data_IF_765572106706
#
_entry.id   IF_765572106706
#
_cell.length_a   1.000
_cell.length_b   1.000
_cell.length_c   1.000
_cell.angle_alpha   90.00
_cell.angle_beta   90.00
_cell.angle_gamma   90.00
#
_symmetry.space_group_name_H-M   'P 1'
#
loop_
_entity.id
_entity.type
_entity.pdbx_description
1 polymer ?
#
# COMPACT_ATOMS: atom_id res chain seq x y z
N UNK A 1 21.44 7.64 9.42
CA UNK A 1 20.51 6.36 8.90
C UNK A 1 21.37 5.50 8.69
N UNK A 2 21.13 4.58 8.86
CA UNK A 2 21.79 3.05 8.53
C UNK A 2 20.93 2.40 7.29
N UNK A 3 21.71 2.29 5.89
CA UNK A 3 20.92 1.40 4.78
C UNK A 3 20.95 -0.43 4.88
N UNK A 4 19.70 -0.52 4.83
CA UNK A 4 19.57 -1.74 4.50
C UNK A 4 18.93 -2.50 2.88
N UNK A 5 19.24 -3.77 2.95
CA UNK A 5 19.00 -4.00 1.53
C UNK A 5 18.23 -5.71 1.47
N UNK A 6 17.33 -6.23 0.69
CA UNK A 6 17.52 -7.75 0.39
C UNK A 6 17.13 -7.76 -1.13
N UNK A 7 17.29 -8.83 -1.33
CA UNK A 7 16.71 -9.14 -2.86
C UNK A 7 16.45 -10.82 -2.27
N UNK A 8 15.01 -11.08 -2.78
CA UNK A 8 14.86 -13.03 -3.29
C UNK A 8 14.22 -12.73 -4.59
N UNK A 9 14.30 -13.68 -5.28
CA UNK A 9 14.09 -14.08 -6.84
C UNK A 9 13.67 -15.59 -6.60
N UNK A 10 12.23 -16.02 -7.50
CA UNK A 10 11.77 -16.88 -7.52
C UNK A 10 11.22 -17.29 -9.13
N UNK A 11 11.31 -18.24 -9.19
CA UNK A 11 11.26 -18.74 -10.98
C UNK A 11 11.13 -17.69 -11.82
N UNK A 12 12.30 -16.49 -12.01
CA UNK A 12 12.49 -15.66 -12.77
C UNK A 12 12.34 -14.33 -12.20
N UNK A 13 10.90 -14.29 -11.28
CA UNK A 13 10.41 -12.87 -10.72
C UNK A 13 11.48 -12.36 -9.44
N UNK A 14 11.18 -11.05 -9.00
CA UNK A 14 12.20 -10.73 -8.12
C UNK A 14 11.60 -9.70 -7.36
N UNK A 15 11.92 -9.44 -6.16
CA UNK A 15 11.61 -9.21 -4.67
C UNK A 15 12.58 -7.92 -4.30
N UNK A 16 12.64 -7.13 -4.18
CA UNK A 16 13.75 -6.40 -3.52
C UNK A 16 13.07 -5.50 -2.55
N UNK A 17 13.74 -5.08 -1.42
CA UNK A 17 13.53 -3.93 -1.28
C UNK A 17 14.91 -3.60 -0.86
N UNK A 18 15.15 -2.13 -0.54
CA UNK A 18 16.34 -1.36 -0.01
C UNK A 18 15.51 -0.13 0.39
N UNK A 19 16.50 0.57 1.53
CA UNK A 19 16.14 1.60 2.19
C UNK A 19 16.97 2.26 3.23
N UNK A 20 16.29 2.74 3.88
CA UNK A 20 17.18 3.74 5.36
C UNK A 20 16.61 3.38 6.45
N UNK A 21 16.84 3.46 7.67
CA UNK A 21 16.59 3.33 8.78
C UNK A 21 17.29 3.89 9.88
N UNK A 22 16.20 4.67 11.02
CA UNK A 22 17.09 5.16 11.89
C UNK A 22 17.78 4.65 13.11
N UNK A 23 17.26 3.52 13.14
CA UNK A 23 17.92 2.60 14.26
C UNK A 23 18.24 0.90 13.26
N UNK A 24 18.60 -0.17 14.34
CA UNK A 24 19.11 -1.06 13.86
C UNK A 24 17.92 -2.31 12.97
N UNK A 25 17.85 -2.59 11.95
CA UNK A 25 16.77 -3.62 11.27
C UNK A 25 16.93 -4.70 11.12
N UNK A 26 15.82 -5.58 11.52
CA UNK A 26 16.06 -7.09 11.20
C UNK A 26 15.17 -7.64 10.05
N UNK A 27 15.46 -8.35 9.07
CA UNK A 27 14.93 -8.76 8.12
C UNK A 27 14.84 -9.91 8.37
N UNK A 28 13.63 -10.48 7.55
CA UNK A 28 13.33 -12.25 7.60
C UNK A 28 12.49 -12.34 6.62
N UNK A 29 12.58 -13.66 5.60
CA UNK A 29 11.93 -13.97 4.48
C UNK A 29 11.48 -15.35 5.05
N UNK A 30 9.92 -15.71 4.24
CA UNK A 30 8.88 -16.70 4.35
C UNK A 30 8.77 -17.32 3.03
N UNK A 31 8.77 -18.31 2.87
CA UNK A 31 8.25 -19.00 1.40
C UNK A 31 7.30 -19.93 1.79
N UNK A 32 6.13 -20.12 2.11
CA UNK A 32 5.13 -21.38 2.42
C UNK A 32 3.52 -21.26 1.25
N UNK A 33 3.55 -22.61 0.93
CA UNK A 33 2.43 -22.49 0.52
C UNK A 33 2.00 -21.85 -1.33
N UNK A 34 3.04 -21.27 -1.55
CA UNK A 34 2.90 -20.41 -2.80
C UNK A 34 3.05 -18.84 -2.39
N UNK A 35 3.25 -18.51 -1.33
CA UNK A 35 2.97 -17.19 -0.96
C UNK A 35 4.49 -16.75 0.03
N UNK A 36 5.20 -16.34 -0.66
CA UNK A 36 6.18 -15.30 -0.09
C UNK A 36 5.84 -13.85 0.69
N UNK A 37 6.36 -14.12 2.52
CA UNK A 37 6.45 -13.11 2.89
C UNK A 37 7.62 -12.26 3.71
N UNK A 38 7.78 -11.04 3.78
CA UNK A 38 8.78 -10.21 4.08
C UNK A 38 8.62 -9.80 5.33
N UNK A 39 8.97 -9.63 6.47
CA UNK A 39 8.34 -9.28 7.88
C UNK A 39 10.09 -7.97 8.36
N UNK A 40 9.92 -6.91 8.46
CA UNK A 40 10.83 -6.06 8.98
C UNK A 40 10.44 -5.62 10.15
N UNK A 41 11.54 -5.84 11.10
CA UNK A 41 11.67 -5.66 12.78
C UNK A 41 12.29 -4.18 12.77
N UNK A 42 12.07 -3.04 13.21
CA UNK A 42 12.62 -2.01 13.14
C UNK A 42 11.95 -1.40 14.98
N UNK A 43 13.05 -0.71 14.94
CA UNK A 43 12.08 0.10 16.45
C UNK A 43 11.80 1.74 16.36
N UNK A 44 12.27 1.80 14.93
CA UNK A 44 12.47 3.27 14.49
C UNK A 44 12.06 3.12 12.99
N UNK A 45 11.87 4.48 12.43
CA UNK A 45 11.57 4.63 11.12
C UNK A 45 11.89 4.20 9.98
N UNK A 46 11.42 3.15 9.41
CA UNK A 46 12.06 3.03 7.97
C UNK A 46 11.51 3.61 6.57
N UNK A 47 12.95 4.21 5.62
CA UNK A 47 12.12 4.50 4.70
C UNK A 47 12.58 3.45 3.98
N UNK A 48 11.59 2.47 3.02
CA UNK A 48 11.81 1.65 2.20
C UNK A 48 11.43 1.67 0.60
N UNK A 49 12.43 1.73 -0.32
CA UNK A 49 11.79 1.31 -1.69
C UNK A 49 11.67 -0.61 -1.93
N UNK A 50 10.53 -0.30 -2.52
CA UNK A 50 9.98 -1.86 -3.02
C UNK A 50 9.85 -1.82 -4.91
N UNK A 51 10.63 -3.17 -4.84
CA UNK A 51 10.83 -2.95 -6.84
C UNK A 51 10.86 -4.73 -7.22
N UNK A 52 11.08 -4.68 -8.57
CA UNK A 52 10.39 -5.93 -8.79
C UNK A 52 9.09 -6.38 -8.96
N UNK A 53 8.88 -7.60 -9.40
CA UNK A 53 7.65 -8.17 -10.31
C UNK A 53 7.07 -9.81 -8.88
N UNK A 54 7.63 -9.71 -8.44
CA UNK A 54 7.50 -10.59 -7.00
C UNK A 54 6.69 -10.62 -6.20
N UNK A 55 4.86 -11.16 -6.35
CA UNK A 55 4.16 -10.87 -5.27
C UNK A 55 4.59 -11.01 -3.63
N UNK A 56 4.00 -10.60 -2.83
CA UNK A 56 4.67 -10.70 -1.18
C UNK A 56 3.90 -10.65 -0.26
N UNK A 57 3.82 -10.68 0.26
CA UNK A 57 3.00 -9.93 1.88
C UNK A 57 4.53 -9.27 2.55
N UNK A 58 4.18 -8.15 2.29
CA UNK A 58 5.20 -7.38 3.24
C UNK A 58 4.40 -6.90 4.78
N UNK A 59 5.18 -6.77 5.63
CA UNK A 59 4.96 -6.39 7.07
C UNK A 59 5.92 -5.82 7.91
N UNK A 60 5.79 -4.28 8.08
CA UNK A 60 5.98 -3.26 8.67
C UNK A 60 6.68 -3.27 9.76
N UNK A 61 6.78 -2.22 10.63
CA UNK A 61 7.58 -1.85 12.13
C UNK A 61 6.46 -1.53 13.01
N UNK A 62 6.39 -1.49 14.11
CA UNK A 62 4.99 -0.40 15.48
C UNK A 62 6.03 1.17 15.46
N UNK A 63 6.82 1.85 14.48
CA UNK A 63 6.85 3.13 14.13
C UNK A 63 6.74 3.31 12.52
N UNK A 64 6.34 5.15 12.48
CA UNK A 64 5.80 5.36 11.26
C UNK A 64 6.96 5.79 10.21
N UNK A 65 6.33 4.22 8.90
CA UNK A 65 7.37 3.76 8.23
C UNK A 65 7.03 4.17 7.31
N UNK A 66 7.76 4.47 5.88
CA UNK A 66 6.88 4.45 4.52
C UNK A 66 7.79 3.41 3.36
N UNK A 67 6.65 3.00 2.94
CA UNK A 67 6.87 1.99 1.79
C UNK A 67 6.65 2.39 0.40
N UNK A 68 7.62 2.59 -0.17
CA UNK A 68 7.68 3.11 -1.85
C UNK A 68 7.72 1.76 -2.75
N UNK A 69 5.68 1.47 -3.59
CA UNK A 69 6.01 0.42 -4.45
C UNK A 69 6.38 0.93 -5.90
N UNK A 70 6.25 2.36 -5.97
CA UNK A 70 6.13 2.87 -7.13
C UNK A 70 7.12 2.54 -8.57
N UNK A 71 8.40 1.48 -7.67
CA UNK A 71 9.28 0.50 -8.72
C UNK A 71 8.68 -0.89 -9.03
N UNK A 72 7.72 -1.01 -7.72
CA UNK A 72 7.51 -2.42 -8.18
C UNK A 72 5.94 -2.95 -9.07
N UNK A 73 6.36 -3.88 -9.90
CA UNK A 73 4.66 -4.39 -10.01
C UNK A 73 4.39 -6.09 -9.40
N UNK A 74 3.47 -6.39 -9.44
CA UNK A 74 3.00 -7.73 -8.77
C UNK A 74 1.52 -6.86 -7.52
N UNK A 75 1.14 -8.39 -7.55
CA UNK A 75 0.56 -8.02 -5.87
C UNK A 75 0.68 -8.31 -4.51
N UNK A 76 0.63 -7.42 -3.78
CA UNK A 76 1.45 -6.94 -2.46
C UNK A 76 0.28 -7.12 -1.56
N UNK A 77 0.85 -7.46 -0.16
CA UNK A 77 -0.22 -7.56 0.60
C UNK A 77 0.42 -6.89 1.68
N UNK A 78 0.51 -5.51 1.88
CA UNK A 78 1.46 -4.96 3.27
C UNK A 78 0.49 -5.03 4.20
N UNK A 79 0.92 -4.78 5.50
CA UNK A 79 0.30 -4.54 6.62
C UNK A 79 1.90 -4.09 7.49
N UNK A 80 1.37 -2.44 7.65
CA UNK A 80 2.44 -1.94 7.92
C UNK A 80 2.55 -1.79 9.39
N UNK A 81 1.70 -2.19 9.79
CA UNK A 81 1.48 -2.33 11.85
C UNK A 81 1.02 -1.54 12.35
N UNK A 82 1.57 -0.32 12.95
CA UNK A 82 1.32 0.93 13.60
C UNK A 82 2.52 2.12 13.30
N UNK A 83 2.21 3.20 14.03
CA UNK A 83 3.10 4.38 13.65
C UNK A 83 1.99 5.18 12.33
N UNK A 84 2.18 6.66 12.16
CA UNK A 84 1.54 6.53 11.16
C UNK A 84 2.28 6.51 9.87
N UNK A 85 1.47 5.51 9.21
CA UNK A 85 2.58 4.81 8.05
C UNK A 85 2.34 5.86 6.36
N UNK A 86 3.09 5.20 5.81
CA UNK A 86 2.89 6.22 4.33
C UNK A 86 3.05 5.29 3.31
N UNK A 87 2.34 4.39 2.76
CA UNK A 87 2.48 3.57 1.56
C UNK A 87 1.83 3.84 0.01
N UNK A 88 2.82 4.16 -0.83
CA UNK A 88 3.20 4.48 -1.96
C UNK A 88 2.78 3.38 -2.81
N UNK A 89 1.55 3.54 -3.34
CA UNK A 89 1.16 2.30 -4.47
C UNK A 89 2.27 1.97 -5.40
N UNK A 90 2.21 0.42 -5.74
CA UNK A 90 2.99 0.22 -7.53
C UNK A 90 1.62 -0.58 -8.39
N UNK A 91 2.67 -1.02 -9.20
CA UNK A 91 1.29 -1.61 -10.22
C UNK A 91 0.78 -3.02 -9.51
N UNK A 92 -0.20 -3.16 -9.84
CA UNK A 92 -0.71 -4.53 -9.51
C UNK A 92 -1.49 -4.16 -8.70
N UNK A 93 -2.92 -5.44 -8.19
CA UNK A 93 -3.51 -5.52 -6.94
C UNK A 93 -3.03 -5.70 -5.77
N UNK A 94 -2.78 -4.73 -5.27
CA UNK A 94 -2.98 -4.51 -3.79
C UNK A 94 -3.86 -4.25 -2.58
N UNK A 95 -3.35 -5.02 -1.45
CA UNK A 95 -3.95 -5.02 -0.12
C UNK A 95 -3.15 -4.14 0.72
N UNK A 96 -3.73 -2.90 1.38
CA UNK A 96 -3.19 -2.58 2.36
C UNK A 96 -3.79 -2.11 3.74
N UNK A 97 -3.21 -2.54 4.95
CA UNK A 97 -3.56 -2.19 5.68
C UNK A 97 -2.57 -1.76 6.91
N UNK A 98 -2.72 -0.26 7.10
CA UNK A 98 -2.33 0.50 8.11
C UNK A 98 -1.86 0.25 9.63
N UNK A 99 -3.23 -0.43 9.48
CA UNK A 99 -2.64 -1.05 11.34
C UNK A 99 -3.07 0.13 11.98
N UNK A 100 -2.58 0.26 12.81
CA UNK A 100 -2.64 1.87 14.34
C UNK A 100 -1.86 3.06 13.46
N UNK A 101 -2.35 4.06 13.78
CA UNK A 101 -2.05 5.60 13.46
C UNK A 101 -3.01 5.82 12.79
N UNK A 102 -2.17 7.59 12.73
CA UNK A 102 -2.28 8.36 11.28
C UNK A 102 -1.82 7.75 9.68
N UNK A 103 -2.65 6.84 9.41
CA UNK A 103 -1.54 6.38 7.52
C UNK A 103 -2.04 6.88 6.47
N UNK A 104 -1.18 6.93 5.71
CA UNK A 104 -1.35 7.51 4.34
C UNK A 104 -1.51 6.81 3.54
N UNK A 105 -2.46 6.21 2.59
CA UNK A 105 -2.35 5.50 1.36
C UNK A 105 -2.45 6.63 0.08
N UNK A 106 -1.01 6.42 -1.34
CA UNK A 106 -0.64 7.18 -2.17
C UNK A 106 -0.96 6.43 -2.93
N UNK A 107 -1.84 6.65 -3.80
CA UNK A 107 -2.32 6.47 -5.44
C UNK A 107 -1.89 7.34 -5.76
N UNK A 108 -0.62 6.65 -6.91
CA UNK A 108 -0.06 7.46 -8.30
C UNK A 108 -0.74 6.76 -9.69
N UNK A 109 -0.90 7.17 -10.20
CA UNK A 109 -0.86 6.90 -11.83
C UNK A 109 -0.12 6.52 -12.10
N UNK A 110 0.43 5.26 -12.48
CA UNK A 110 1.21 4.85 -12.97
C UNK A 110 1.31 4.02 -14.24
N UNK A 111 0.07 3.64 -14.42
CA UNK A 111 -0.27 3.02 -15.80
C UNK A 111 -0.60 3.29 -17.09
N UNK A 112 -0.40 2.81 -18.17
CA UNK A 112 -0.55 3.25 -19.74
C UNK A 112 -2.24 3.36 -19.74
N UNK A 113 -3.12 3.84 -21.27
CA UNK A 113 -4.52 3.29 -21.40
C UNK A 113 -4.35 1.95 -21.84
N UNK A 114 -3.73 1.37 -22.01
CA UNK A 114 -3.58 -0.29 -22.46
C UNK A 114 -3.79 -1.25 -21.48
N UNK A 115 -2.98 -0.71 -19.89
CA UNK A 115 -3.00 -1.11 -18.99
C UNK A 115 -4.32 -2.08 -18.26
N UNK A 116 -4.44 -3.47 -18.10
CA UNK A 116 -5.23 -3.86 -17.61
C UNK A 116 -5.99 -3.26 -16.11
N UNK A 117 -7.53 -3.06 -15.92
CA UNK A 117 -7.87 -2.04 -15.28
C UNK A 117 -7.47 -2.81 -13.67
N UNK A 118 -6.89 -2.00 -12.81
CA UNK A 118 -6.45 -2.49 -11.22
C UNK A 118 -7.58 -2.21 -10.32
N UNK A 119 -6.83 -3.50 -9.25
CA UNK A 119 -8.46 -3.28 -7.92
C UNK A 119 -7.16 -2.92 -7.16
N UNK A 120 -7.17 -1.71 -6.27
CA UNK A 120 -6.13 -2.15 -4.83
C UNK A 120 -7.46 -1.81 -3.76
N UNK A 121 -7.27 -2.54 -2.77
CA UNK A 121 -7.84 -2.67 -1.43
C UNK A 121 -7.17 -2.28 -0.13
N UNK A 122 -8.10 -0.95 0.46
CA UNK A 122 -7.36 -0.59 2.02
C UNK A 122 -8.44 -1.41 3.01
N UNK A 123 -7.63 -2.11 3.57
CA UNK A 123 -8.56 -2.29 4.58
C UNK A 123 -8.86 -2.13 6.19
N UNK A 124 -9.67 -1.91 6.50
CA UNK A 124 -8.97 -1.67 8.27
C UNK A 124 -9.25 0.03 8.60
N UNK A 125 -10.19 0.70 7.27
CA UNK A 125 -9.28 2.39 7.14
C UNK A 125 -10.55 2.91 8.15
N UNK A 126 -9.61 3.54 8.81
CA UNK A 126 -10.29 4.52 9.86
C UNK A 126 -10.58 6.04 9.74
N UNK A 127 -11.99 6.48 9.03
CA UNK A 127 -12.29 7.58 8.89
C UNK A 127 -11.62 8.75 10.34
N UNK A 128 -11.26 8.55 11.21
CA UNK A 128 -10.94 9.44 12.30
C UNK A 128 -9.24 9.31 12.03
N UNK A 129 -8.74 8.74 11.58
CA UNK A 129 -6.96 8.60 11.55
C UNK A 129 -6.25 8.69 10.29
N UNK A 130 -7.04 7.67 9.42
CA UNK A 130 -6.10 7.70 7.68
C UNK A 130 -6.71 8.52 7.13
N UNK A 131 -5.92 8.66 5.70
CA UNK A 131 -6.21 9.16 4.54
C UNK A 131 -5.76 8.59 3.28
N UNK A 132 -6.50 9.37 2.00
CA UNK A 132 -5.98 8.55 1.13
C UNK A 132 -5.36 9.97 0.13
N UNK A 133 -4.45 9.72 -0.23
CA UNK A 133 -3.76 10.83 -1.06
C UNK A 133 -4.01 9.94 -2.65
N UNK A 134 -4.41 11.03 -3.67
CA UNK A 134 -4.69 10.84 -5.05
C UNK A 134 -3.67 11.28 -5.55
N UNK A 135 -2.52 10.98 -6.88
CA UNK A 135 -1.71 11.81 -6.87
C UNK A 135 -1.67 11.52 -8.63
N UNK A 136 -2.02 13.00 -9.13
CA UNK A 136 -2.50 12.85 -10.71
C UNK A 136 -3.53 13.58 -11.33
N UNK A 137 -3.53 13.94 -12.69
CA UNK A 137 -5.25 14.49 -12.46
C UNK A 137 -5.94 13.86 -13.10
N UNK A 138 -6.30 13.04 -13.40
CA UNK A 138 -7.47 12.30 -13.70
C UNK A 138 -9.33 12.97 -13.03
N UNK A 139 -9.96 12.41 -13.77
CA UNK A 139 -11.34 12.34 -13.35
C UNK A 139 -10.85 10.57 -12.29
N UNK A 140 -12.03 10.69 -11.09
CA UNK A 140 -12.47 10.06 -10.60
C UNK A 140 -14.00 10.17 -10.31
N UNK A 141 -14.43 8.91 -9.55
CA UNK A 141 -16.02 8.95 -8.92
C UNK A 141 -15.97 8.21 -7.97
N UNK A 142 -16.61 8.47 -6.83
CA UNK A 142 -16.63 7.74 -5.75
C UNK A 142 -18.12 7.26 -5.60
N UNK A 143 -18.47 5.64 -5.34
CA UNK A 143 -19.63 5.00 -4.73
C UNK A 143 -19.26 4.07 -3.58
N UNK A 144 -20.85 4.10 -3.45
CA UNK A 144 -21.32 3.47 -1.89
C UNK A 144 -20.59 1.50 -2.59
N UNK A 145 -20.17 0.84 -1.80
CA UNK A 145 -19.90 -0.64 -2.11
C UNK A 145 -20.44 -1.21 -1.37
N UNK A 146 -20.08 -2.34 -0.39
CA UNK A 146 -21.06 -3.40 0.53
C UNK A 146 -21.08 -2.23 1.81
N UNK A 147 -21.57 -2.91 2.67
CA UNK A 147 -21.70 -2.24 4.24
C UNK A 147 -20.33 -2.28 4.61
N UNK A 148 -20.08 -0.43 4.93
CA UNK A 148 -18.70 -0.29 5.69
C UNK A 148 -17.55 -0.27 4.09
N UNK A 149 -18.14 0.19 3.03
CA UNK A 149 -17.13 0.21 1.62
C UNK A 149 -17.43 1.43 0.90
N UNK A 150 -16.46 1.86 0.79
CA UNK A 150 -16.69 2.82 -0.69
C UNK A 150 -16.22 2.41 -1.75
N UNK A 151 -15.68 2.94 -2.67
CA UNK A 151 -14.97 2.34 -4.06
C UNK A 151 -14.62 3.67 -5.13
N UNK A 152 -13.43 4.17 -4.76
CA UNK A 152 -12.94 5.24 -5.93
C UNK A 152 -12.63 4.71 -7.21
N UNK A 153 -13.28 4.92 -8.72
CA UNK A 153 -13.07 4.64 -9.74
C UNK A 153 -12.62 5.64 -10.69
N UNK A 154 -11.64 5.20 -11.30
CA UNK A 154 -10.61 6.52 -11.61
C UNK A 154 -11.35 5.91 -13.73
N UNK A 155 -10.88 7.16 -14.13
CA UNK A 155 -11.65 7.58 -15.97
C UNK A 155 -11.09 6.39 -16.64
N UNK A 156 -9.68 5.51 -16.02
CA UNK A 156 -9.19 4.24 -16.71
C UNK A 156 -9.73 2.66 -16.69
N UNK A 157 -9.78 3.16 -15.28
CA UNK A 157 -11.14 1.76 -14.83
C UNK A 157 -10.58 1.35 -13.40
N UNK A 158 -9.43 1.71 -12.94
CA UNK A 158 -8.44 1.37 -11.99
C UNK A 158 -9.36 2.05 -10.56
N UNK A 159 -9.60 1.37 -9.93
CA UNK A 159 -10.45 1.14 -8.93
C UNK A 159 -9.73 1.29 -7.31
N UNK A 160 -10.36 1.78 -6.24
CA UNK A 160 -9.65 1.85 -4.67
C UNK A 160 -11.08 1.05 -4.34
N UNK A 161 -11.06 0.36 -3.43
CA UNK A 161 -11.86 -0.44 -2.58
C UNK A 161 -11.20 -0.36 -1.09
N UNK A 162 -12.06 0.62 -0.50
CA UNK A 162 -11.71 1.44 0.72
C UNK A 162 -13.07 0.45 1.71
N UNK A 163 -12.65 -0.15 2.89
CA UNK A 163 -13.24 -0.94 4.53
C UNK A 163 -12.55 -0.48 4.86
N UNK A 164 -13.82 -0.32 5.97
CA UNK A 164 -13.95 0.37 7.07
C UNK A 164 -14.60 0.71 7.94
N UNK A 165 -15.02 0.64 8.85
CA UNK A 165 -16.36 1.14 9.85
C UNK A 165 -16.43 2.53 10.04
N UNK A 166 -17.94 2.31 9.18
CA UNK A 166 -18.48 3.78 9.07
C UNK A 166 -17.90 4.28 7.37
N UNK A 167 -16.78 3.68 7.01
CA UNK A 167 -16.91 3.93 5.43
C UNK A 167 -18.28 4.39 4.64
N UNK A 168 -18.21 5.35 3.88
CA UNK A 168 -19.35 5.64 3.03
C UNK A 168 -19.21 5.70 1.85
N UNK A 169 -19.40 6.45 0.75
CA UNK A 169 -18.91 7.12 -0.56
C UNK A 169 -19.21 8.54 0.06
N UNK A 170 -19.92 8.94 0.78
CA UNK A 170 -19.94 10.51 1.74
C UNK A 170 -18.80 10.66 2.20
N UNK A 171 -18.51 9.91 3.10
CA UNK A 171 -17.03 9.80 3.70
C UNK A 171 -16.28 10.32 2.87
N UNK A 172 -15.92 9.18 2.07
CA UNK A 172 -14.83 9.75 1.02
C UNK A 172 -14.48 10.36 0.40
N UNK A 173 -16.14 11.28 -0.21
CA UNK A 173 -16.04 12.01 -1.02
C UNK A 173 -15.81 13.79 -0.07
N UNK A 174 -15.99 13.39 1.46
CA UNK A 174 -15.66 14.49 1.98
C UNK A 174 -13.86 14.97 2.33
N UNK A 175 -13.05 13.70 2.30
CA UNK A 175 -12.00 13.92 2.43
C UNK A 175 -10.89 14.12 1.22
N UNK A 176 -11.50 13.89 0.11
CA UNK A 176 -11.25 13.92 -1.71
C UNK A 176 -11.77 15.51 -1.52
N UNK A 177 -12.41 16.59 -1.15
CA UNK A 177 -12.74 17.63 -1.21
C UNK A 177 -13.75 17.74 -2.78
N UNK A 178 -14.54 17.10 -2.85
CA UNK A 178 -15.30 16.89 -3.60
C UNK A 178 -16.68 16.90 -3.99
N UNK A 179 -17.26 17.52 -2.50
CA UNK A 179 -18.49 18.17 -2.38
C UNK A 179 -18.80 19.90 -1.62
#
# INVERSE_FOLDING_TARGET
MASFSSKTSFNGEVFKIAGTAEGSVSMSSKYVNGDFSFTINSKKAIDADITGSLDATVIGSNAADTFDFSGASGAYIVRTRGGNDRIIDGIGNNTFDGGAGQDTFVFNQVEGPDSPDEIDTIVNYSLAEDGIELVGSQGYTVADGATDEAIITFDDGDRIVVQGAGVTKAAIEVELGIV
#
